data_IF_151337325707
#
_entry.id   IF_151337325707
#
_cell.length_a   1.000
_cell.length_b   1.000
_cell.length_c   1.000
_cell.angle_alpha   90.00
_cell.angle_beta   90.00
_cell.angle_gamma   90.00
#
_symmetry.space_group_name_H-M   'P 1'
#
loop_
_entity.id
_entity.type
_entity.pdbx_description
1 polymer ?
#
# COMPACT_ATOMS: atom_id res chain seq x y z
N UNK A 1 -5.21 13.73 32.54
CA UNK A 1 -6.47 12.82 31.57
C UNK A 1 -5.86 13.48 30.48
N UNK A 2 -5.03 13.52 29.50
CA UNK A 2 -4.86 14.25 27.95
C UNK A 2 -5.71 13.90 27.20
N UNK A 3 -6.43 14.59 27.12
CA UNK A 3 -7.01 14.67 25.70
C UNK A 3 -6.47 14.89 23.93
N UNK A 4 -6.60 13.49 24.23
CA UNK A 4 -6.11 12.96 22.68
C UNK A 4 -6.89 13.84 21.96
N UNK A 5 -6.93 15.00 21.52
CA UNK A 5 -7.27 15.42 19.94
C UNK A 5 -7.73 14.84 18.94
N UNK A 6 -8.49 13.52 19.12
CA UNK A 6 -8.77 12.24 18.23
C UNK A 6 -9.08 13.48 16.57
N UNK A 7 -8.26 13.13 15.54
CA UNK A 7 -8.31 14.08 14.48
C UNK A 7 -9.72 13.19 13.82
N UNK A 8 -10.51 14.51 12.83
CA UNK A 8 -11.44 13.78 12.34
C UNK A 8 -10.89 12.90 10.75
N UNK A 9 -11.76 11.76 11.01
CA UNK A 9 -11.33 11.33 10.18
C UNK A 9 -11.43 11.57 8.33
N UNK A 10 -10.61 11.19 7.61
CA UNK A 10 -10.63 12.46 6.36
C UNK A 10 -11.28 11.58 5.59
N UNK A 11 -11.80 10.05 5.55
CA UNK A 11 -12.62 8.83 4.82
C UNK A 11 -13.73 8.82 5.38
N UNK A 12 -14.65 8.33 4.74
CA UNK A 12 -15.87 7.66 5.55
C UNK A 12 -15.12 5.92 5.66
N UNK A 13 -16.26 5.51 6.28
CA UNK A 13 -16.04 3.81 6.55
C UNK A 13 -16.22 2.86 5.28
N UNK A 14 -17.30 4.00 4.10
CA UNK A 14 -17.47 3.01 3.19
C UNK A 14 -16.74 3.16 1.79
N UNK A 15 -15.98 4.74 2.14
CA UNK A 15 -14.56 4.79 1.23
C UNK A 15 -13.21 3.97 1.27
N UNK A 16 -13.16 3.71 2.74
CA UNK A 16 -12.19 2.98 2.90
C UNK A 16 -12.35 1.42 2.88
N UNK A 17 -13.62 0.99 2.65
CA UNK A 17 -14.10 -0.73 2.64
C UNK A 17 -13.78 -0.25 0.87
N UNK A 18 -13.98 0.71 -0.11
CA UNK A 18 -13.86 0.51 -1.67
C UNK A 18 -12.19 0.59 -1.54
N UNK A 19 -11.88 1.09 -1.27
CA UNK A 19 -9.98 1.66 -1.38
C UNK A 19 -9.57 0.40 -1.32
N UNK A 20 -9.99 -0.66 0.39
CA UNK A 20 -9.34 -1.83 0.12
C UNK A 20 -9.03 -2.78 -0.60
N UNK A 21 -10.46 -3.16 -0.82
CA UNK A 21 -10.89 -3.98 -2.66
C UNK A 21 -10.55 -3.61 -3.52
N UNK A 22 -10.65 -2.14 -4.43
CA UNK A 22 -9.46 -1.95 -5.06
C UNK A 22 -7.91 -2.35 -4.83
N UNK A 23 -7.28 -2.03 -3.82
CA UNK A 23 -6.17 -2.37 -3.83
C UNK A 23 -5.90 -3.59 -4.00
N UNK A 24 -6.51 -4.57 -2.99
CA UNK A 24 -6.43 -6.09 -2.95
C UNK A 24 -6.83 -6.36 -4.20
N UNK A 25 -7.64 -6.45 -5.26
CA UNK A 25 -7.85 -7.00 -6.64
C UNK A 25 -6.70 -6.03 -7.22
N UNK A 26 -6.05 -5.03 -7.09
CA UNK A 26 -4.80 -4.34 -7.92
C UNK A 26 -4.04 -5.47 -7.56
N UNK A 27 -3.66 -5.57 -6.41
CA UNK A 27 -1.91 -6.39 -6.34
C UNK A 27 -2.32 -7.99 -7.02
N UNK A 28 -3.41 -8.54 -6.47
CA UNK A 28 -4.14 -9.62 -6.89
C UNK A 28 -3.73 -9.86 -9.01
N UNK A 29 -4.60 -8.86 -9.43
CA UNK A 29 -4.34 -9.03 -10.63
C UNK A 29 -2.87 -8.74 -11.78
N UNK A 30 -2.01 -8.57 -10.52
CA UNK A 30 -0.75 -7.49 -10.88
C UNK A 30 0.11 -9.11 -10.48
N UNK A 31 -0.24 -9.75 -9.39
CA UNK A 31 0.40 -10.88 -9.15
C UNK A 31 0.04 -11.94 -9.94
N UNK A 32 -1.16 -11.87 -10.85
CA UNK A 32 -1.29 -12.90 -12.08
C UNK A 32 -1.06 -12.55 -13.12
N UNK A 33 -0.84 -11.37 -13.19
CA UNK A 33 -0.15 -10.77 -14.60
C UNK A 33 1.80 -11.41 -14.35
N UNK A 34 2.28 -10.74 -13.49
CA UNK A 34 3.35 -11.41 -13.44
C UNK A 34 3.57 -12.64 -13.28
N UNK A 35 2.93 -13.59 -13.34
CA UNK A 35 3.41 -14.87 -12.98
C UNK A 35 2.48 -15.86 -14.42
N UNK A 36 1.59 -15.41 -15.32
CA UNK A 36 1.29 -16.09 -16.38
C UNK A 36 1.65 -15.07 -17.58
N UNK A 37 2.33 -14.18 -17.56
CA UNK A 37 1.89 -13.22 -18.98
C UNK A 37 3.21 -12.31 -19.05
N UNK A 38 3.46 -11.28 -18.20
CA UNK A 38 4.67 -10.24 -18.56
C UNK A 38 4.65 -9.58 -17.19
N UNK A 39 6.04 -9.75 -17.27
CA UNK A 39 6.81 -9.26 -15.89
C UNK A 39 6.60 -7.25 -15.98
N UNK A 40 6.57 -6.98 -17.31
CA UNK A 40 6.31 -5.27 -17.35
C UNK A 40 4.79 -5.40 -17.10
N UNK A 41 3.90 -6.19 -17.27
CA UNK A 41 2.29 -5.67 -16.97
C UNK A 41 2.00 -5.61 -15.22
N UNK A 42 3.29 -7.01 -14.58
CA UNK A 42 3.52 -6.30 -13.17
C UNK A 42 3.98 -5.15 -12.93
N UNK A 43 4.97 -5.02 -13.04
CA UNK A 43 5.73 -3.70 -13.05
C UNK A 43 4.74 -2.22 -12.78
N UNK A 44 3.97 -2.36 -14.02
CA UNK A 44 3.00 -1.11 -14.41
C UNK A 44 1.98 -1.33 -13.32
N UNK A 45 1.69 -2.40 -13.13
CA UNK A 45 0.47 -2.38 -11.69
C UNK A 45 1.14 -1.86 -10.43
N UNK A 46 2.19 -2.49 -10.26
CA UNK A 46 3.40 -2.03 -9.23
C UNK A 46 3.50 -0.40 -9.24
N UNK A 47 4.00 0.11 -9.88
CA UNK A 47 4.13 1.20 -10.36
C UNK A 47 3.14 2.18 -9.96
N UNK A 48 1.69 1.90 -10.17
CA UNK A 48 0.44 2.64 -9.73
C UNK A 48 -0.21 2.36 -8.57
N UNK A 49 0.12 1.17 -8.19
CA UNK A 49 -0.03 1.03 -6.58
C UNK A 49 0.71 1.46 -5.57
N UNK A 50 2.42 1.63 -5.78
CA UNK A 50 3.36 2.16 -5.19
C UNK A 50 3.19 3.67 -5.07
N UNK A 51 2.73 4.54 -5.97
CA UNK A 51 2.71 5.62 -6.20
C UNK A 51 1.13 5.81 -5.40
N UNK A 52 0.14 5.31 -5.42
CA UNK A 52 -0.91 5.11 -4.43
C UNK A 52 -0.83 5.47 -3.04
N UNK A 53 -0.29 4.36 -2.83
CA UNK A 53 0.35 3.88 -0.95
C UNK A 53 1.47 4.92 -0.59
N UNK A 54 2.22 5.14 -1.50
CA UNK A 54 3.22 6.96 -0.83
C UNK A 54 2.14 8.21 -0.99
N UNK A 55 1.47 8.20 -1.78
CA UNK A 55 0.31 9.70 -1.69
C UNK A 55 -0.30 9.15 -0.02
N UNK A 56 -0.83 8.07 0.21
CA UNK A 56 -1.34 8.11 0.94
C UNK A 56 -0.66 8.01 2.33
N UNK A 57 0.23 7.58 2.14
CA UNK A 57 1.55 7.49 3.39
C UNK A 57 2.04 9.02 3.66
N UNK A 58 1.65 9.64 3.05
CA UNK A 58 2.22 11.27 3.00
C UNK A 58 1.15 12.22 3.55
N UNK A 59 0.01 12.02 3.34
CA UNK A 59 -1.17 11.97 4.64
C UNK A 59 -0.95 12.06 6.28
N UNK A 60 0.37 11.44 6.85
CA UNK A 60 1.19 11.20 8.05
C UNK A 60 1.69 12.13 8.38
N UNK A 61 1.96 13.19 7.93
CA UNK A 61 2.74 14.29 8.50
C UNK A 61 1.35 15.25 9.13
N UNK A 62 0.14 14.67 9.49
CA UNK A 62 -0.80 15.41 10.33
C UNK A 62 -1.14 14.66 11.20
N UNK A 63 -0.04 14.08 12.18
CA UNK A 63 0.04 13.66 13.50
C UNK A 63 -1.13 12.25 14.23
N UNK A 64 -0.78 10.94 13.95
CA UNK A 64 -1.48 9.87 14.55
C UNK A 64 -0.37 9.38 15.64
N UNK A 65 -0.89 8.50 16.23
CA UNK A 65 -0.47 7.45 17.40
C UNK A 65 0.71 6.51 16.91
N UNK A 66 1.75 7.13 17.78
CA UNK A 66 3.27 6.00 17.34
C UNK A 66 3.08 4.98 16.60
N UNK A 67 2.10 3.71 17.25
CA UNK A 67 1.84 2.95 16.66
C UNK A 67 1.86 2.57 15.28
N UNK A 68 0.59 3.27 14.69
CA UNK A 68 0.17 3.79 13.08
C UNK A 68 1.32 4.32 12.54
N UNK A 69 1.72 5.43 13.20
CA UNK A 69 3.21 5.97 12.57
C UNK A 69 4.17 4.96 12.23
N UNK A 70 4.10 4.12 12.90
CA UNK A 70 5.29 3.08 13.07
C UNK A 70 4.86 2.22 11.19
N UNK A 71 3.81 1.43 11.49
CA UNK A 71 3.32 1.16 10.22
C UNK A 71 2.36 1.64 8.73
N UNK A 72 2.98 3.02 9.08
CA UNK A 72 2.46 3.89 7.90
C UNK A 72 3.94 4.23 6.95
N UNK A 73 5.00 4.49 8.13
CA UNK A 73 6.12 4.24 7.54
C UNK A 73 6.54 3.17 6.77
N UNK A 74 6.33 1.77 7.73
CA UNK A 74 7.15 0.35 6.77
C UNK A 74 6.10 0.84 5.74
N UNK A 75 4.56 1.04 5.51
CA UNK A 75 3.44 1.11 3.94
C UNK A 75 4.71 1.79 2.96
N UNK A 76 5.12 3.49 3.88
CA UNK A 76 5.49 4.62 2.71
C UNK A 76 6.62 3.82 2.38
N UNK A 77 7.96 3.07 2.86
CA UNK A 77 9.23 2.62 2.83
C UNK A 77 9.21 1.33 1.59
N UNK A 78 7.92 0.47 2.04
CA UNK A 78 7.79 -0.33 1.16
C UNK A 78 7.09 -0.10 -0.01
N UNK A 79 6.16 1.08 -0.34
CA UNK A 79 5.89 1.25 -1.15
C UNK A 79 7.19 1.85 -2.26
N UNK A 80 7.68 2.87 -1.49
CA UNK A 80 9.17 3.37 -2.17
C UNK A 80 10.15 2.69 -3.43
N UNK A 81 10.21 1.09 -2.33
CA UNK A 81 11.33 0.31 -2.34
C UNK A 81 10.49 -0.41 -3.90
N UNK A 82 9.30 -0.79 -3.97
CA UNK A 82 8.14 -1.29 -4.75
C UNK A 82 8.64 -0.69 -6.43
N UNK A 83 8.36 1.20 -6.06
CA UNK A 83 8.05 1.98 -6.63
C UNK A 83 9.80 2.09 -7.59
N UNK A 84 10.80 2.16 -7.13
CA UNK A 84 12.06 1.70 -7.43
C UNK A 84 12.07 0.52 -8.16
N UNK A 85 11.95 -0.87 -7.25
CA UNK A 85 11.98 -1.78 -8.27
C UNK A 85 11.50 -1.43 -9.44
N UNK A 86 10.45 -1.38 -9.61
CA UNK A 86 9.36 -1.10 -10.91
C UNK A 86 9.74 -0.13 -11.98
N UNK A 87 10.88 1.03 -11.78
CA UNK A 87 11.29 1.72 -12.66
C UNK A 87 12.83 0.88 -13.06
N UNK A 88 13.05 0.88 -12.07
CA UNK A 88 14.83 -0.29 -12.79
C UNK A 88 14.04 -1.14 -13.72
N UNK A 89 13.16 -2.24 -13.79
CA UNK A 89 12.47 -3.03 -14.65
C UNK A 89 12.42 -2.27 -15.88
N UNK A 90 11.99 -0.92 -16.35
CA UNK A 90 11.65 -0.23 -17.30
C UNK A 90 13.26 0.21 -17.68
N UNK A 91 14.03 0.00 -17.05
CA UNK A 91 15.57 0.70 -17.64
C UNK A 91 16.51 -0.30 -18.09
N UNK A 92 17.01 0.40 -18.92
CA UNK A 92 18.31 -1.05 -19.77
C UNK A 92 18.97 -1.91 -18.98
N UNK A 93 18.57 -2.78 -17.71
CA UNK A 93 19.01 -3.40 -16.93
C UNK A 93 17.80 -4.27 -16.23
N UNK A 94 16.98 -4.30 -16.47
CA UNK A 94 15.66 -4.34 -15.99
C UNK A 94 15.51 -6.04 -15.53
N UNK A 95 15.79 -6.66 -16.45
CA UNK A 95 16.35 -8.21 -16.18
C UNK A 95 16.67 -8.48 -14.97
N UNK A 96 17.70 -7.99 -14.11
CA UNK A 96 17.60 -8.44 -12.80
C UNK A 96 16.68 -8.68 -11.76
N UNK A 97 15.97 -7.07 -11.84
CA UNK A 97 14.77 -7.54 -11.46
C UNK A 97 13.62 -8.91 -11.26
N UNK A 98 13.59 -9.08 -12.60
CA UNK A 98 12.60 -10.47 -12.91
C UNK A 98 12.64 -12.11 -12.50
N UNK A 99 12.11 -12.00 -11.79
CA UNK A 99 12.46 -13.01 -10.37
C UNK A 99 11.06 -13.17 -9.74
N UNK A 100 10.79 -14.13 -9.20
CA UNK A 100 9.89 -15.01 -8.71
C UNK A 100 9.51 -13.95 -7.31
N UNK A 101 10.84 -14.27 -6.49
CA UNK A 101 11.38 -13.55 -5.55
C UNK A 101 10.88 -12.26 -5.31
N UNK A 102 11.38 -11.08 -5.92
CA UNK A 102 11.29 -9.91 -6.40
C UNK A 102 9.70 -9.48 -6.39
N UNK A 103 8.79 -10.63 -7.17
CA UNK A 103 7.30 -10.42 -7.84
C UNK A 103 6.93 -10.67 -6.04
N UNK A 104 6.89 -12.01 -5.00
CA UNK A 104 6.14 -12.21 -3.79
C UNK A 104 6.83 -10.65 -2.89
N UNK A 105 8.33 -10.34 -2.91
CA UNK A 105 8.30 -9.19 -2.18
C UNK A 105 7.90 -8.46 -2.53
N UNK A 106 7.80 -7.86 -3.90
CA UNK A 106 7.01 -6.63 -3.57
C UNK A 106 5.44 -6.43 -3.48
N UNK A 107 4.76 -7.56 -3.81
CA UNK A 107 3.19 -8.24 -3.45
C UNK A 107 3.30 -8.26 -2.00
N UNK A 108 4.16 -8.55 -1.30
CA UNK A 108 3.87 -8.57 0.32
C UNK A 108 4.73 -7.11 0.88
N UNK A 109 5.62 -6.38 0.14
CA UNK A 109 5.67 -4.73 0.72
C UNK A 109 3.95 -3.32 0.35
N UNK A 110 3.33 -4.18 -0.56
CA UNK A 110 2.44 -3.31 -1.37
C UNK A 110 1.11 -3.65 -0.46
N UNK A 111 0.79 -4.98 0.21
CA UNK A 111 -0.05 -5.50 1.35
C UNK A 111 -0.04 -5.06 2.40
N UNK A 112 1.23 -4.53 2.74
CA UNK A 112 1.39 -3.84 4.14
C UNK A 112 -0.15 -2.35 4.10
N UNK A 113 0.05 -1.88 3.50
CA UNK A 113 -0.97 -0.63 3.16
C UNK A 113 -2.42 -1.36 3.56
N UNK A 114 -2.51 -2.56 2.66
CA UNK A 114 -3.99 -3.05 2.58
C UNK A 114 -4.37 -3.16 4.22
N UNK A 115 -3.31 -4.24 4.65
CA UNK A 115 -3.47 -4.88 6.06
C UNK A 115 -3.39 -2.76 7.25
N UNK A 116 -3.08 -2.34 7.19
CA UNK A 116 -3.24 -0.68 7.65
C UNK A 116 -4.45 -0.23 7.74
N UNK A 117 -4.97 -0.33 6.40
CA UNK A 117 -6.83 0.29 6.73
C UNK A 117 -7.61 -0.64 6.19
N UNK A 118 -7.32 -2.15 6.98
CA UNK A 118 -8.15 -3.03 7.57
C UNK A 118 -7.89 -3.22 9.01
N UNK A 119 -7.03 -2.62 9.55
CA UNK A 119 -6.54 -2.38 10.93
C UNK A 119 -7.36 -1.21 11.13
N UNK A 120 -7.61 0.23 10.40
CA UNK A 120 -8.03 1.10 10.71
C UNK A 120 -9.65 0.86 10.57
N UNK A 121 -10.59 0.44 9.30
CA UNK A 121 -11.50 -0.20 9.41
C UNK A 121 -12.26 -0.87 10.64
N UNK A 122 -11.31 -1.73 11.34
CA UNK A 122 -11.64 -2.79 12.29
C UNK A 122 -11.87 -1.42 13.75
N UNK A 123 -10.68 -0.49 13.62
CA UNK A 123 -10.79 0.21 14.63
C UNK A 123 -12.02 1.26 14.73
N UNK A 124 -12.02 1.49 13.61
CA UNK A 124 -13.56 2.59 13.45
C UNK A 124 -14.80 1.72 13.69
N UNK A 125 -14.98 0.44 13.16
CA UNK A 125 -16.45 -0.49 13.77
C UNK A 125 -16.30 -0.90 15.25
N UNK A 126 -15.49 -1.27 15.53
CA UNK A 126 -15.23 -1.28 17.02
C UNK A 126 -15.53 -0.02 17.75
N UNK A 127 -15.14 1.23 17.47
CA UNK A 127 -15.49 2.79 18.21
C UNK A 127 -16.47 3.14 18.09
N UNK A 128 -17.82 2.26 16.77
CA UNK A 128 -18.79 3.01 16.21
C UNK A 128 -19.01 4.48 15.39
N UNK A 129 -17.65 4.65 15.23
CA UNK A 129 -17.02 5.45 14.24
C UNK A 129 -17.47 5.41 12.71
N UNK A 130 -19.03 6.05 12.25
CA UNK A 130 -19.19 5.81 11.08
C UNK A 130 -19.69 6.89 10.32
#
# INVERSE_FOLDING_TARGET
>A
MSTKKRKNMVWSLRELVIKIAVMAVTISIGLWCGWTDSYSAFYIAVLVQSINNLYDSTAFLEGYTRFITIFQLLSFLGALGAGILSIVHFTSKGSVVDTPGFVIGIAIALSVSVVHFGIEVYSMIRQNRY
#
